data_IF_231303291413
#
_entry.id   IF_231303291413
#
_cell.length_a   1.000
_cell.length_b   1.000
_cell.length_c   1.000
_cell.angle_alpha   90.00
_cell.angle_beta   90.00
_cell.angle_gamma   90.00
#
_symmetry.space_group_name_H-M   'P 1'
#
loop_
_entity.id
_entity.type
_entity.pdbx_description
1 polymer ?
#
# COMPACT_ATOMS: atom_id res chain seq x y z
N UNK A 1 10.46 9.56 93.00
CA UNK A 1 10.19 8.73 91.67
C UNK A 1 10.50 7.00 91.83
N UNK A 2 9.26 6.39 92.05
CA UNK A 2 9.16 4.84 91.99
C UNK A 2 10.09 4.41 90.87
N UNK A 3 11.02 3.21 91.20
CA UNK A 3 11.44 2.67 89.78
C UNK A 3 10.72 1.92 88.46
N UNK A 4 9.51 1.98 89.08
CA UNK A 4 8.19 1.36 88.01
C UNK A 4 7.25 2.77 87.04
N UNK A 5 7.95 4.05 87.84
CA UNK A 5 7.87 5.23 86.68
C UNK A 5 9.08 5.44 85.60
N UNK A 6 10.51 4.78 86.18
CA UNK A 6 11.39 4.48 85.40
C UNK A 6 11.26 3.78 84.54
N UNK A 7 10.97 2.54 84.85
CA UNK A 7 10.95 1.29 83.77
C UNK A 7 9.50 1.71 82.70
N UNK A 8 8.41 2.06 83.66
CA UNK A 8 7.81 2.70 82.37
C UNK A 8 7.88 4.24 81.58
N UNK A 9 9.02 4.65 81.58
CA UNK A 9 9.46 6.20 80.84
C UNK A 9 10.35 4.92 79.71
N UNK A 10 11.27 4.07 80.33
CA UNK A 10 12.06 3.60 79.14
C UNK A 10 11.17 2.62 78.43
N UNK A 11 10.28 2.27 78.44
CA UNK A 11 9.70 1.24 78.05
C UNK A 11 8.92 1.64 76.82
N UNK A 12 8.01 3.21 76.75
CA UNK A 12 7.58 4.21 76.14
C UNK A 12 8.14 4.70 75.53
N UNK A 13 9.58 5.03 75.48
CA UNK A 13 10.66 5.52 74.96
C UNK A 13 11.17 4.45 73.76
N UNK A 14 10.94 3.38 74.10
CA UNK A 14 11.76 1.34 73.68
C UNK A 14 10.80 1.87 72.49
N UNK A 15 8.64 1.56 72.62
CA UNK A 15 7.72 1.34 71.78
C UNK A 15 7.93 2.76 70.62
N UNK A 16 8.49 3.37 70.90
CA UNK A 16 8.55 4.54 69.71
C UNK A 16 9.47 4.31 69.05
N UNK A 17 10.78 3.85 69.52
CA UNK A 17 11.73 3.92 68.21
C UNK A 17 11.37 2.65 67.71
N UNK A 18 11.07 1.41 68.24
CA UNK A 18 10.67 0.43 67.19
C UNK A 18 9.54 0.97 66.03
N UNK A 19 8.51 1.87 67.14
CA UNK A 19 7.29 2.01 65.80
C UNK A 19 8.47 3.03 64.38
N UNK A 20 9.14 4.14 65.06
CA UNK A 20 10.02 4.88 64.50
C UNK A 20 10.51 3.79 63.21
N UNK A 21 11.10 2.63 63.38
CA UNK A 21 12.04 1.92 62.87
C UNK A 21 11.57 1.18 61.49
N UNK A 22 9.74 0.43 62.11
CA UNK A 22 8.79 -0.07 61.35
C UNK A 22 8.04 0.86 60.24
N UNK A 23 8.25 2.22 60.85
CA UNK A 23 7.75 3.03 59.50
C UNK A 23 8.51 3.29 58.84
N UNK A 24 9.87 3.68 59.03
CA UNK A 24 10.73 3.84 58.56
C UNK A 24 10.95 2.38 57.06
N UNK A 25 10.88 1.23 57.35
CA UNK A 25 10.90 0.12 56.93
C UNK A 25 9.87 0.19 55.84
N UNK A 26 8.57 0.81 56.25
CA UNK A 26 7.64 0.97 55.45
C UNK A 26 7.58 1.85 54.41
N UNK A 27 7.86 2.89 54.63
CA UNK A 27 8.23 4.12 53.97
C UNK A 27 9.39 3.89 52.77
N UNK A 28 10.82 2.94 53.04
CA UNK A 28 11.27 2.39 52.45
C UNK A 28 11.14 1.67 51.07
N UNK A 29 10.43 0.90 51.80
CA UNK A 29 9.60 -0.71 50.50
C UNK A 29 8.48 0.11 49.63
N UNK A 30 7.75 0.96 50.81
CA UNK A 30 6.90 1.90 49.63
C UNK A 30 7.55 2.71 48.05
N UNK A 31 8.47 3.79 49.14
CA UNK A 31 9.11 4.68 48.02
C UNK A 31 10.22 3.59 46.91
N UNK A 32 10.83 2.40 47.45
CA UNK A 32 11.83 1.43 47.15
C UNK A 32 10.90 0.85 45.71
N UNK A 33 9.12 0.64 45.56
CA UNK A 33 8.74 -0.07 45.02
C UNK A 33 7.60 0.62 43.97
N UNK A 34 7.89 1.79 44.33
CA UNK A 34 7.41 2.79 43.79
C UNK A 34 8.34 3.85 42.94
N UNK A 35 9.65 3.44 43.12
CA UNK A 35 10.45 4.13 41.98
C UNK A 35 10.85 3.20 40.91
N UNK A 36 10.53 1.75 41.28
CA UNK A 36 11.28 0.72 40.59
C UNK A 36 9.82 0.73 39.51
N UNK A 37 8.44 0.74 39.72
CA UNK A 37 7.42 0.79 39.34
C UNK A 37 7.37 1.76 38.20
N UNK A 38 7.26 3.01 38.33
CA UNK A 38 7.85 3.83 37.43
C UNK A 38 8.38 3.90 36.80
N UNK A 39 9.84 3.64 37.14
CA UNK A 39 10.96 3.44 35.85
C UNK A 39 10.45 2.20 35.21
N UNK A 40 10.08 1.40 35.06
CA UNK A 40 9.60 -0.13 34.41
C UNK A 40 8.34 0.66 33.97
N UNK A 41 7.14 1.15 34.09
CA UNK A 41 6.42 1.80 33.39
C UNK A 41 6.96 3.20 32.92
N UNK A 42 7.96 3.55 32.68
CA UNK A 42 8.68 4.91 31.49
C UNK A 42 9.30 3.97 30.95
N UNK A 43 9.89 2.59 30.73
CA UNK A 43 10.61 1.92 30.36
C UNK A 43 10.13 1.65 29.33
N UNK A 44 8.73 0.99 29.45
CA UNK A 44 7.55 0.23 28.86
C UNK A 44 7.06 1.41 27.85
N UNK A 45 7.02 2.51 28.22
CA UNK A 45 6.48 3.35 27.44
C UNK A 45 7.24 3.77 26.45
N UNK A 46 8.23 4.28 26.67
CA UNK A 46 9.38 4.44 25.80
C UNK A 46 9.86 3.49 24.40
N UNK A 47 9.77 2.43 24.77
CA UNK A 47 10.00 1.23 23.83
C UNK A 47 8.39 1.37 23.14
N UNK A 48 7.15 1.51 23.68
CA UNK A 48 5.88 1.49 22.72
C UNK A 48 5.93 3.13 22.13
N UNK A 49 6.60 4.12 22.34
CA UNK A 49 6.54 4.77 21.52
C UNK A 49 7.96 4.77 20.33
N UNK A 50 8.89 3.83 20.32
CA UNK A 50 9.76 3.92 19.69
C UNK A 50 8.89 2.53 18.78
N UNK A 51 8.74 1.57 18.85
CA UNK A 51 7.86 0.85 18.20
C UNK A 51 6.79 1.67 17.35
N UNK A 52 5.71 2.02 17.89
CA UNK A 52 4.60 2.92 17.24
C UNK A 52 5.09 3.83 16.17
N UNK A 53 6.02 4.41 16.45
CA UNK A 53 7.30 5.38 15.65
C UNK A 53 7.67 4.45 13.98
N UNK A 54 7.74 2.93 14.48
CA UNK A 54 8.65 2.10 13.62
C UNK A 54 7.57 1.96 12.39
N UNK A 55 6.28 1.48 12.97
CA UNK A 55 5.46 1.11 12.75
C UNK A 55 4.24 2.39 11.50
N UNK A 56 4.64 3.53 12.03
CA UNK A 56 3.62 4.12 11.58
C UNK A 56 4.68 4.46 9.83
N UNK A 57 5.84 4.72 10.12
CA UNK A 57 7.05 4.59 9.25
C UNK A 57 7.01 3.69 8.00
N UNK A 58 6.93 2.05 8.73
CA UNK A 58 6.54 1.40 7.68
C UNK A 58 5.01 1.41 7.02
N UNK A 59 4.28 1.82 7.69
CA UNK A 59 2.67 2.27 7.26
C UNK A 59 2.97 3.29 6.24
N UNK A 60 3.23 4.41 6.30
CA UNK A 60 3.78 5.18 5.24
C UNK A 60 4.69 4.74 4.39
N UNK A 61 5.54 3.74 4.23
CA UNK A 61 6.20 3.58 3.03
C UNK A 61 5.23 2.73 2.12
N UNK A 62 4.30 1.88 3.11
CA UNK A 62 3.19 0.85 2.40
C UNK A 62 2.30 1.81 1.57
N UNK A 63 1.77 2.98 1.84
CA UNK A 63 0.84 3.94 1.68
C UNK A 63 1.44 4.80 0.26
N UNK A 64 2.45 5.02 0.07
CA UNK A 64 3.08 5.64 -0.66
C UNK A 64 3.45 4.54 -1.85
N UNK A 65 3.94 3.39 -1.62
CA UNK A 65 4.19 2.63 -2.28
C UNK A 65 2.29 2.23 -3.39
N UNK A 66 1.48 1.54 -2.64
CA UNK A 66 0.03 1.52 -3.23
C UNK A 66 -0.49 2.60 -4.03
N UNK A 67 0.06 3.76 -4.02
CA UNK A 67 -0.71 4.92 -4.45
C UNK A 67 0.38 5.15 -5.51
N UNK A 68 1.66 4.92 -5.73
CA UNK A 68 2.27 4.84 -6.81
C UNK A 68 1.88 3.21 -7.37
N UNK A 69 1.60 2.08 -7.21
CA UNK A 69 1.00 1.24 -7.81
C UNK A 69 -0.16 1.09 -8.91
N UNK A 70 -1.11 1.93 -8.06
CA UNK A 70 -2.65 2.72 -8.34
C UNK A 70 -2.52 3.56 -9.74
N UNK A 71 -1.14 4.87 -9.49
CA UNK A 71 -1.13 5.53 -10.79
C UNK A 71 -0.76 4.79 -11.98
N UNK A 72 0.22 3.54 -11.43
CA UNK A 72 0.82 2.94 -12.85
C UNK A 72 -0.46 1.94 -13.58
N UNK A 73 -1.26 1.71 -12.65
CA UNK A 73 -2.77 0.62 -12.84
C UNK A 73 -3.30 1.83 -13.51
N UNK A 74 -3.69 2.64 -13.43
CA UNK A 74 -4.46 4.05 -14.11
C UNK A 74 -3.66 4.43 -15.76
N UNK A 75 -2.64 4.26 -15.24
CA UNK A 75 -1.81 4.57 -16.74
C UNK A 75 -1.56 3.28 -17.57
N UNK A 76 -1.70 2.38 -17.00
CA UNK A 76 -1.72 0.63 -18.12
C UNK A 76 -3.27 0.73 -18.54
N UNK A 77 -4.21 1.12 -17.64
CA UNK A 77 -5.29 0.85 -18.07
C UNK A 77 -5.87 1.74 -19.51
N UNK A 78 -5.81 3.00 -19.05
CA UNK A 78 -5.30 4.23 -20.40
C UNK A 78 -4.55 3.75 -21.65
N UNK A 79 -3.25 3.12 -21.52
CA UNK A 79 -3.07 2.79 -22.87
C UNK A 79 -3.38 1.83 -22.99
N UNK A 80 -4.01 0.85 -22.36
CA UNK A 80 -5.04 -0.51 -22.86
C UNK A 80 -5.90 0.14 -23.86
N UNK A 81 -6.87 0.68 -23.41
CA UNK A 81 -7.64 1.58 -23.89
C UNK A 81 -7.67 2.28 -25.22
N UNK A 82 -6.62 3.49 -25.18
CA UNK A 82 -6.12 4.05 -26.59
C UNK A 82 -5.59 2.58 -27.46
N UNK A 83 -5.06 1.57 -26.72
CA UNK A 83 -4.42 0.42 -27.98
C UNK A 83 -5.86 -0.43 -28.31
N UNK A 84 -6.86 -0.27 -27.43
CA UNK A 84 -8.07 -1.44 -28.10
C UNK A 84 -8.77 -0.54 -29.04
N UNK A 85 -8.72 0.80 -29.04
CA UNK A 85 -9.75 1.85 -29.76
C UNK A 85 -8.63 2.05 -31.58
N UNK A 86 -7.31 1.89 -31.26
CA UNK A 86 -6.21 1.33 -32.67
C UNK A 86 -6.92 0.34 -33.11
N UNK A 87 -7.02 -0.89 -32.12
CA UNK A 87 -7.28 -2.27 -32.89
C UNK A 87 -8.88 -2.66 -33.81
N UNK A 88 -9.42 -1.71 -32.87
CA UNK A 88 -10.94 -1.45 -33.73
C UNK A 88 -11.14 -1.05 -35.10
N UNK A 89 -10.11 0.61 -34.62
CA UNK A 89 -9.94 1.52 -35.96
C UNK A 89 -9.66 0.57 -36.75
N UNK A 90 -8.12 -0.25 -36.85
CA UNK A 90 -7.19 -1.05 -37.67
C UNK A 90 -8.51 -2.17 -37.91
N UNK A 91 -9.03 -2.99 -37.61
CA UNK A 91 -9.99 -4.11 -37.94
C UNK A 91 -10.99 -3.44 -39.03
N UNK A 92 -11.79 -2.48 -38.35
CA UNK A 92 -12.83 -1.52 -39.40
C UNK A 92 -12.15 -0.94 -40.40
N UNK A 93 -10.84 -0.54 -40.70
CA UNK A 93 -10.35 -0.49 -41.94
C UNK A 93 -9.97 -1.86 -42.65
N UNK A 94 -9.47 -2.63 -42.24
CA UNK A 94 -9.34 -3.91 -42.84
C UNK A 94 -10.11 -5.01 -43.59
N UNK A 95 -11.54 -4.72 -43.07
CA UNK A 95 -12.82 -4.91 -43.08
C UNK A 95 -13.30 -4.22 -44.36
N UNK A 96 -13.28 -3.33 -44.11
CA UNK A 96 -13.53 -1.99 -45.34
C UNK A 96 -12.56 -2.14 -46.85
N UNK A 97 -11.57 -2.88 -46.32
CA UNK A 97 -10.29 -3.04 -48.03
C UNK A 97 -10.73 -4.05 -48.02
N UNK A 98 -11.10 -4.90 -47.33
CA UNK A 98 -11.49 -6.67 -47.82
C UNK A 98 -12.59 -6.56 -48.42
N UNK A 99 -13.74 -5.56 -47.85
CA UNK A 99 -14.93 -5.74 -48.67
C UNK A 99 -14.44 -5.05 -50.56
N UNK A 100 -13.69 -3.99 -50.57
CA UNK A 100 -13.51 -3.13 -51.62
C UNK A 100 -12.84 -4.46 -53.03
N UNK A 101 -11.99 -5.10 -51.76
CA UNK A 101 -10.92 -6.50 -52.51
C UNK A 101 -12.00 -7.34 -53.48
N UNK A 102 -13.13 -7.75 -52.36
CA UNK A 102 -13.85 -9.13 -53.01
C UNK A 102 -14.74 -8.02 -54.09
N UNK A 103 -15.16 -7.37 -53.85
CA UNK A 103 -16.04 -6.66 -54.60
C UNK A 103 -15.11 -6.43 -56.27
N UNK A 104 -14.12 -6.34 -56.30
CA UNK A 104 -13.11 -6.10 -57.53
C UNK A 104 -13.08 -7.77 -57.71
N UNK A 105 -12.89 -8.47 -56.72
CA UNK A 105 -12.57 -9.68 -57.62
C UNK A 105 -14.17 -10.54 -57.95
N UNK A 106 -15.27 -9.70 -57.60
CA UNK A 106 -16.56 -10.51 -58.42
C UNK A 106 -16.55 -9.38 -60.24
N UNK A 107 -16.32 -8.24 -59.96
CA UNK A 107 -16.19 -7.93 -61.56
C UNK A 107 -15.27 -7.83 -62.73
N UNK A 108 -14.12 -9.33 -62.01
CA UNK A 108 -13.03 -10.01 -62.37
C UNK A 108 -13.80 -11.24 -63.08
N UNK A 109 -14.61 -11.61 -62.25
CA UNK A 109 -14.92 -13.26 -62.51
C UNK A 109 -15.73 -13.10 -63.50
N UNK A 110 -15.80 -12.28 -64.48
CA UNK A 110 -16.65 -12.52 -65.60
C UNK A 110 -15.91 -11.97 -66.93
N UNK A 111 -14.51 -11.55 -67.10
CA UNK A 111 -13.17 -10.61 -67.97
C UNK A 111 -13.03 -12.15 -67.91
N UNK A 112 -13.01 -12.53 -69.24
CA UNK A 112 -12.20 -13.44 -70.33
C UNK A 112 -11.29 -12.87 -71.20
N UNK A 113 -10.03 -12.26 -70.66
CA UNK A 113 -9.05 -11.80 -71.50
C UNK A 113 -7.94 -13.08 -72.21
N UNK A 114 -8.10 -13.32 -72.99
CA UNK A 114 -7.52 -13.72 -73.85
C UNK A 114 -6.11 -13.70 -74.54
N UNK A 115 -5.57 -12.20 -74.10
CA UNK A 115 -4.77 -11.39 -74.80
C UNK A 115 -3.97 -10.14 -73.55
N UNK A 116 -2.81 -10.18 -73.33
CA UNK A 116 -2.78 -8.66 -72.23
C UNK A 116 -3.59 -7.30 -72.55
N UNK A 117 -3.83 -7.10 -73.62
CA UNK A 117 -4.10 -5.51 -74.05
C UNK A 117 -5.81 -5.41 -74.06
N UNK A 118 -6.18 -7.12 -73.78
CA UNK A 118 -7.87 -7.18 -73.35
C UNK A 118 -8.08 -7.37 -72.00
N UNK A 119 -6.94 -7.58 -71.37
CA UNK A 119 -6.85 -7.59 -69.70
C UNK A 119 -6.59 -6.27 -69.08
N UNK A 120 -5.64 -5.27 -69.71
CA UNK A 120 -5.41 -3.98 -69.18
C UNK A 120 -6.09 -3.20 -68.32
N UNK A 121 -7.33 -2.64 -69.22
CA UNK A 121 -8.48 -1.78 -68.79
C UNK A 121 -9.58 -2.71 -67.61
N UNK A 122 -9.46 -3.98 -66.93
CA UNK A 122 -10.40 -4.44 -66.21
C UNK A 122 -8.65 -3.86 -64.76
N UNK A 123 -7.62 -4.55 -65.38
CA UNK A 123 -6.23 -4.31 -64.53
C UNK A 123 -6.71 -2.62 -63.30
N UNK A 124 -6.59 -1.54 -64.54
CA UNK A 124 -6.56 -0.57 -64.47
C UNK A 124 -8.03 -0.04 -63.50
N UNK A 125 -9.00 -0.23 -63.84
CA UNK A 125 -10.37 -0.63 -63.19
C UNK A 125 -10.02 -0.94 -61.64
N UNK A 126 -9.52 -2.02 -62.11
CA UNK A 126 -9.37 -2.40 -60.05
C UNK A 126 -8.22 -1.95 -59.36
N UNK A 127 -7.24 -1.14 -60.01
CA UNK A 127 -6.62 -0.50 -59.15
C UNK A 127 -7.12 0.75 -58.80
N UNK A 128 -7.99 1.45 -59.37
CA UNK A 128 -8.78 2.87 -59.06
C UNK A 128 -9.94 2.51 -58.31
N UNK A 129 -10.21 1.33 -58.30
CA UNK A 129 -11.41 1.08 -57.21
C UNK A 129 -10.77 0.18 -55.95
N UNK A 130 -9.61 -0.19 -55.74
CA UNK A 130 -8.47 -0.75 -54.60
C UNK A 130 -8.43 0.65 -53.91
N UNK A 131 -7.88 1.61 -54.19
CA UNK A 131 -6.94 2.18 -53.50
C UNK A 131 -7.93 3.32 -52.57
#
# INVERSE_FOLDING_TARGET
>A
MSGASALAGAAVSGIWKAAAIVLAAVLLVVAGATGTGWWLAAGARDQALVDLKAEQSVSAGLRASIAEQNLAVDGMARATLAAQQRGEAAQAAAAAAGKKYQAAQVQLAGVRATTCDEAMPAVRAMLENVQ
#
